data_IF_527338371156
#
_entry.id   IF_527338371156
#
_cell.length_a   1.000
_cell.length_b   1.000
_cell.length_c   1.000
_cell.angle_alpha   90.00
_cell.angle_beta   90.00
_cell.angle_gamma   90.00
#
_symmetry.space_group_name_H-M   'P 1'
#
loop_
_entity.id
_entity.type
_entity.pdbx_description
1 polymer ?
#
# COMPACT_ATOMS: atom_id res chain seq x y z
N UNK A 1 -9.78 21.74 -7.52
CA UNK A 1 -9.95 21.43 -9.25
C UNK A 1 -10.64 19.83 -8.82
N UNK A 2 -11.70 19.68 -9.34
CA UNK A 2 -12.15 18.33 -9.44
C UNK A 2 -11.64 17.60 -10.38
N UNK A 3 -11.14 16.45 -10.35
CA UNK A 3 -10.14 15.27 -11.49
C UNK A 3 -11.49 14.81 -12.31
N UNK A 4 -11.64 15.40 -13.33
CA UNK A 4 -12.89 14.86 -14.49
C UNK A 4 -12.73 13.61 -14.61
N UNK A 5 -11.30 12.78 -14.55
CA UNK A 5 -11.39 11.05 -14.17
C UNK A 5 -12.42 10.39 -13.19
N UNK A 6 -12.73 11.33 -12.28
CA UNK A 6 -13.38 10.83 -11.06
C UNK A 6 -15.31 10.66 -11.59
N UNK A 7 -15.48 11.58 -13.06
CA UNK A 7 -16.68 11.41 -12.73
C UNK A 7 -17.41 10.43 -13.93
N UNK A 8 -16.28 9.52 -14.35
CA UNK A 8 -16.85 8.23 -15.07
C UNK A 8 -16.93 6.87 -14.28
N UNK A 9 -16.27 6.99 -13.25
CA UNK A 9 -16.40 5.62 -12.63
C UNK A 9 -16.65 6.01 -11.28
N UNK A 10 -17.57 4.78 -10.72
CA UNK A 10 -17.85 4.72 -9.47
C UNK A 10 -17.19 3.66 -8.75
N UNK A 11 -16.45 3.39 -8.16
CA UNK A 11 -15.73 2.28 -7.40
C UNK A 11 -16.08 2.01 -6.03
N UNK A 12 -17.18 0.67 -5.75
CA UNK A 12 -16.84 0.73 -4.35
C UNK A 12 -16.39 -0.91 -3.97
N UNK A 13 -15.84 -0.95 -2.57
CA UNK A 13 -15.53 -2.31 -1.81
C UNK A 13 -16.88 -2.31 -0.76
N UNK A 14 -17.82 -3.39 -1.14
CA UNK A 14 -18.67 -4.29 -0.23
C UNK A 14 -17.91 -5.02 0.77
N UNK A 15 -17.76 -4.69 2.55
CA UNK A 15 -17.80 -5.42 3.05
C UNK A 15 -18.13 -5.42 4.64
N UNK A 16 -19.02 -6.82 4.28
CA UNK A 16 -19.83 -7.07 5.51
C UNK A 16 -19.86 -8.98 5.99
N UNK A 17 -20.78 -8.87 6.32
CA UNK A 17 -20.73 -10.66 7.23
C UNK A 17 -21.44 -11.49 5.91
N UNK A 18 -21.76 -10.92 4.91
CA UNK A 18 -21.72 -11.93 3.89
C UNK A 18 -21.25 -12.04 2.57
N UNK A 19 -20.33 -11.07 2.55
CA UNK A 19 -19.35 -10.76 1.33
C UNK A 19 -18.90 -9.87 1.46
N UNK A 20 -17.68 -10.03 1.10
CA UNK A 20 -15.95 -8.69 0.69
C UNK A 20 -16.18 -8.86 -1.28
N UNK A 21 -16.87 -7.73 -1.61
CA UNK A 21 -16.79 -7.50 -3.19
C UNK A 21 -16.12 -6.54 -3.87
N UNK A 22 -15.47 -6.26 -4.56
CA UNK A 22 -15.28 -5.37 -5.27
C UNK A 22 -16.38 -5.34 -6.59
N UNK A 23 -16.51 -3.63 -6.58
CA UNK A 23 -17.56 -3.34 -7.65
C UNK A 23 -17.37 -2.41 -8.31
N UNK A 24 -17.52 -2.04 -9.83
CA UNK A 24 -17.57 -0.97 -10.40
C UNK A 24 -18.53 -0.59 -11.46
N UNK A 25 -18.90 0.63 -11.42
CA UNK A 25 -20.33 1.03 -12.13
C UNK A 25 -19.48 2.65 -13.14
N UNK A 26 -20.55 2.34 -14.40
CA UNK A 26 -19.77 3.46 -15.61
C UNK A 26 -21.27 4.49 -15.22
N UNK A 27 -21.09 5.84 -14.99
CA UNK A 27 -21.84 6.67 -14.94
C UNK A 27 -22.06 7.01 -16.54
N UNK A 28 -22.20 7.19 -17.51
CA UNK A 28 -22.30 6.84 -18.72
C UNK A 28 -22.43 5.60 -18.99
N UNK A 29 -23.93 5.40 -19.62
CA UNK A 29 -24.69 4.21 -19.83
C UNK A 29 -24.20 4.03 -21.86
N UNK A 30 -23.36 5.12 -22.27
CA UNK A 30 -23.44 4.90 -23.54
C UNK A 30 -21.48 4.46 -24.18
N UNK A 31 -20.88 4.36 -22.64
CA UNK A 31 -19.77 4.14 -22.45
C UNK A 31 -19.46 2.12 -22.05
N UNK A 32 -18.97 1.64 -22.66
CA UNK A 32 -18.51 -0.22 -22.27
C UNK A 32 -17.33 0.08 -21.38
N UNK A 33 -17.08 -0.57 -20.76
CA UNK A 33 -15.51 -0.35 -19.56
C UNK A 33 -15.80 -2.44 -19.25
N UNK A 34 -14.45 -2.82 -19.21
CA UNK A 34 -14.41 -3.73 -18.82
C UNK A 34 -12.86 -4.28 -18.12
N UNK A 35 -13.06 -4.84 -16.74
CA UNK A 35 -11.82 -5.61 -16.06
C UNK A 35 -11.06 -6.99 -16.79
N UNK A 36 -10.10 -6.90 -16.67
CA UNK A 36 -9.12 -8.24 -17.77
C UNK A 36 -7.88 -8.76 -16.68
N UNK A 37 -8.17 -9.92 -16.47
CA UNK A 37 -6.83 -10.37 -15.99
C UNK A 37 -5.86 -10.67 -17.11
N UNK A 38 -4.95 -10.89 -17.78
CA UNK A 38 -4.31 -11.29 -18.17
C UNK A 38 -3.77 -12.74 -18.35
N UNK A 39 -3.81 -13.39 -18.71
CA UNK A 39 -2.33 -14.79 -18.24
C UNK A 39 -1.24 -14.75 -17.72
N UNK A 40 -0.64 -14.12 -17.51
CA UNK A 40 0.75 -13.27 -17.00
C UNK A 40 0.34 -12.73 -15.68
N UNK A 41 -1.17 -12.29 -15.00
CA UNK A 41 -1.01 -11.22 -13.85
C UNK A 41 -1.24 -10.26 -13.88
N UNK A 42 -1.59 -9.57 -15.39
CA UNK A 42 -1.57 -8.04 -15.39
C UNK A 42 -3.52 -8.15 -15.04
N UNK A 43 -4.04 -7.25 -14.39
CA UNK A 43 -4.92 -6.68 -14.28
C UNK A 43 -4.84 -5.06 -15.12
N UNK A 44 -5.73 -5.10 -16.08
CA UNK A 44 -6.27 -3.80 -17.09
C UNK A 44 -7.62 -3.28 -16.94
N UNK A 45 -7.90 -2.26 -16.73
CA UNK A 45 -9.22 -1.42 -17.25
C UNK A 45 -9.38 -1.07 -18.63
N UNK A 46 -10.27 -1.58 -19.55
CA UNK A 46 -10.33 -1.26 -20.71
C UNK A 46 -11.74 -0.28 -20.74
N UNK A 47 -11.88 0.48 -21.77
CA UNK A 47 -12.64 1.36 -22.14
C UNK A 47 -13.02 1.43 -23.54
N UNK A 48 -14.21 0.99 -24.38
CA UNK A 48 -13.95 1.46 -25.33
C UNK A 48 -14.06 2.69 -26.12
N UNK A 49 -13.58 3.10 -27.14
CA UNK A 49 -13.03 4.35 -27.58
C UNK A 49 -14.17 4.01 -29.40
N UNK A 50 -15.18 5.10 -28.79
CA UNK A 50 -16.02 4.72 -30.68
C UNK A 50 -15.26 5.15 -31.58
N UNK A 51 -14.45 6.54 -31.55
CA UNK A 51 -13.29 7.32 -32.16
C UNK A 51 -12.80 6.42 -33.04
N UNK A 52 -11.92 5.52 -32.04
CA UNK A 52 -10.73 4.77 -32.49
C UNK A 52 -11.40 3.16 -32.86
N UNK A 53 -12.38 2.94 -32.89
CA UNK A 53 -13.29 1.94 -32.60
C UNK A 53 -12.73 0.37 -31.57
N UNK A 54 -12.10 1.05 -30.64
CA UNK A 54 -10.89 -0.23 -30.29
C UNK A 54 -10.60 0.02 -28.48
N UNK A 55 -10.68 -0.92 -28.05
CA UNK A 55 -10.48 -0.83 -26.78
C UNK A 55 -9.71 0.26 -26.32
N UNK A 56 -9.39 1.00 -25.88
CA UNK A 56 -8.83 1.90 -24.41
C UNK A 56 -8.00 1.44 -23.52
N UNK A 57 -7.03 1.26 -22.88
CA UNK A 57 -6.51 1.09 -21.79
C UNK A 57 -6.29 2.08 -20.58
N UNK A 58 -7.15 1.81 -19.64
CA UNK A 58 -7.63 3.31 -18.96
C UNK A 58 -6.86 3.01 -17.63
N UNK A 59 -6.06 2.39 -16.90
CA UNK A 59 -5.18 1.89 -16.23
C UNK A 59 -4.49 0.36 -16.25
N UNK A 60 -3.48 -0.05 -15.70
CA UNK A 60 -3.10 -1.38 -15.44
C UNK A 60 -2.52 -1.87 -14.33
N UNK A 61 -2.63 -2.87 -13.47
CA UNK A 61 -1.87 -3.20 -12.17
C UNK A 61 -0.82 -4.39 -12.50
N UNK A 62 0.33 -4.66 -12.34
CA UNK A 62 1.07 -3.57 -11.86
C UNK A 62 1.46 -2.97 -12.76
N UNK A 63 1.43 -1.27 -12.51
CA UNK A 63 1.93 0.07 -13.26
C UNK A 63 3.69 0.37 -13.45
N UNK A 64 4.54 0.15 -12.16
CA UNK A 64 5.56 0.09 -12.54
C UNK A 64 6.77 -0.83 -11.80
N UNK A 65 7.67 -0.59 -11.61
CA UNK A 65 8.76 -1.97 -10.73
C UNK A 65 8.17 -2.17 -9.23
N UNK A 66 8.09 -1.11 -8.91
CA UNK A 66 7.45 -0.61 -7.30
C UNK A 66 6.41 -1.65 -6.99
N UNK A 67 5.48 -1.47 -7.73
CA UNK A 67 4.22 -2.60 -7.87
C UNK A 67 4.82 -4.41 -7.66
N UNK A 68 5.75 -4.82 -7.77
CA UNK A 68 6.14 -5.95 -7.85
C UNK A 68 6.14 -6.49 -6.22
N UNK A 69 5.49 -7.52 -5.93
CA UNK A 69 5.51 -7.71 -4.40
C UNK A 69 6.79 -8.33 -4.21
N UNK A 70 7.11 -7.72 -2.86
CA UNK A 70 8.32 -7.60 -2.35
C UNK A 70 9.95 -7.16 -2.75
N UNK A 71 9.27 -5.71 -3.84
CA UNK A 71 10.43 -5.53 -4.35
C UNK A 71 11.38 -5.07 -3.52
N UNK A 72 11.22 -4.36 -2.41
CA UNK A 72 12.23 -4.10 -1.40
C UNK A 72 11.98 -4.85 -0.42
N UNK A 73 13.08 -4.98 0.73
CA UNK A 73 13.08 -5.83 1.71
C UNK A 73 12.56 -5.58 2.69
N UNK A 74 12.38 -6.03 4.04
CA UNK A 74 11.48 -5.60 5.13
C UNK A 74 12.25 -4.16 5.50
N UNK A 75 11.58 -3.27 6.35
CA UNK A 75 11.51 -1.78 6.71
C UNK A 75 12.37 -1.11 5.77
N UNK A 76 11.92 -1.24 4.64
CA UNK A 76 12.21 -0.50 3.31
C UNK A 76 10.80 -0.06 2.32
N UNK A 77 10.89 0.89 1.93
CA UNK A 77 10.16 1.29 0.58
C UNK A 77 10.80 1.81 -0.76
N UNK A 78 9.93 1.14 -1.47
CA UNK A 78 10.06 1.50 -3.32
C UNK A 78 10.02 3.11 -3.78
N UNK A 79 10.54 3.35 -4.13
CA UNK A 79 10.70 4.76 -4.78
C UNK A 79 11.09 4.92 -6.20
N UNK A 80 10.31 5.08 -7.30
CA UNK A 80 11.02 4.61 -8.99
C UNK A 80 11.73 5.90 -8.93
N UNK A 81 11.76 6.95 -7.99
CA UNK A 81 12.15 8.14 -8.27
C UNK A 81 13.77 8.24 -7.93
N UNK A 82 14.29 7.45 -7.10
CA UNK A 82 15.37 7.30 -6.26
C UNK A 82 16.61 6.27 -6.83
N UNK A 83 17.61 6.66 -6.68
CA UNK A 83 18.36 5.56 -7.19
C UNK A 83 19.75 5.11 -6.25
N UNK A 84 19.06 3.82 -5.55
CA UNK A 84 18.94 3.08 -5.28
C UNK A 84 17.27 3.03 -5.08
N UNK A 85 16.51 2.12 -5.79
CA UNK A 85 14.94 2.26 -5.67
C UNK A 85 14.51 2.05 -4.07
N UNK A 86 15.18 1.52 -3.51
CA UNK A 86 14.59 0.90 -2.11
C UNK A 86 15.50 1.84 -1.35
N UNK A 87 14.42 2.37 -0.01
CA UNK A 87 14.89 3.37 0.80
C UNK A 87 14.89 2.85 1.85
N UNK A 88 15.91 2.87 3.14
CA UNK A 88 15.38 2.08 4.25
C UNK A 88 14.16 3.58 4.97
N UNK A 89 13.66 2.65 6.05
CA UNK A 89 13.12 3.75 6.78
C UNK A 89 13.94 5.04 7.77
N UNK A 90 13.24 6.13 8.07
CA UNK A 90 14.05 6.77 8.92
C UNK A 90 14.33 6.23 9.74
N UNK A 91 15.85 6.08 10.38
CA UNK A 91 15.66 5.31 12.06
C UNK A 91 16.39 3.94 11.83
N UNK A 92 16.26 3.28 10.20
CA UNK A 92 16.99 2.19 9.77
C UNK A 92 18.45 2.37 9.00
N UNK A 93 19.06 1.53 8.87
CA UNK A 93 19.90 1.14 7.71
C UNK A 93 20.07 -0.21 7.24
N UNK A 94 20.53 0.17 5.97
CA UNK A 94 20.83 -1.67 4.88
C UNK A 94 21.23 -2.59 5.94
N UNK A 95 20.63 -3.71 5.77
CA UNK A 95 21.34 -4.88 6.67
C UNK A 95 22.25 -5.60 5.88
N UNK A 96 22.86 -5.29 4.77
CA UNK A 96 24.00 -5.38 4.33
C UNK A 96 23.88 -4.18 3.52
N UNK A 97 25.20 -3.54 3.72
CA UNK A 97 25.56 -2.25 2.74
C UNK A 97 26.09 -2.34 1.69
N UNK A 98 27.28 -3.34 1.43
CA UNK A 98 27.87 -3.82 0.07
C UNK A 98 26.61 -4.23 -1.14
N UNK A 99 25.85 -5.07 -0.72
CA UNK A 99 24.26 -5.70 -1.50
C UNK A 99 23.41 -4.45 -1.77
N UNK A 100 23.56 -3.42 -0.80
CA UNK A 100 22.77 -2.38 -1.38
C UNK A 100 23.40 -1.08 -1.89
N UNK A 101 24.64 -1.04 -2.15
CA UNK A 101 25.52 -0.06 -2.85
C UNK A 101 25.21 -0.93 -4.60
N UNK A 102 25.17 -1.82 -4.28
CA UNK A 102 25.73 -2.85 -5.83
C UNK A 102 23.26 -2.99 -6.00
N UNK A 103 23.12 -1.74 -5.60
CA UNK A 103 21.35 -2.04 -5.96
C UNK A 103 20.70 -2.93 -5.56
N UNK A 104 20.70 -4.00 -4.50
CA UNK A 104 20.15 -5.43 -4.04
C UNK A 104 19.60 -4.78 -2.78
N UNK A 105 18.42 -4.47 -2.59
CA UNK A 105 17.35 -4.23 -1.59
C UNK A 105 16.70 -5.25 -0.95
N UNK A 106 17.34 -5.94 -1.38
CA UNK A 106 15.95 -7.44 -0.80
C UNK A 106 16.32 -7.65 0.44
N UNK A 107 17.37 -7.49 0.83
CA UNK A 107 17.62 -7.66 2.24
C UNK A 107 16.73 -6.89 3.36
N UNK A 108 16.45 -5.90 2.77
CA UNK A 108 15.88 -4.83 3.75
C UNK A 108 17.06 -4.11 4.68
N UNK A 109 15.99 -3.53 5.77
CA UNK A 109 16.92 -2.64 6.06
C UNK A 109 16.72 -2.96 8.02
N UNK A 110 17.52 -2.93 8.92
CA UNK A 110 17.60 -2.59 10.38
C UNK A 110 17.68 -1.74 11.20
N UNK A 111 16.87 -1.77 12.54
CA UNK A 111 17.18 -0.31 13.25
C UNK A 111 18.69 0.31 13.78
N UNK A 112 18.58 1.52 13.65
CA UNK A 112 20.24 1.98 13.70
C UNK A 112 20.35 1.89 15.38
N UNK A 113 19.25 1.77 16.11
CA UNK A 113 19.44 1.63 17.92
C UNK A 113 18.73 0.45 17.89
N UNK A 114 18.79 -0.10 19.40
CA UNK A 114 17.85 -0.99 19.86
C UNK A 114 16.68 0.10 20.39
N UNK A 115 15.33 -0.63 20.49
CA UNK A 115 14.63 -0.51 21.11
C UNK A 115 14.40 -0.34 22.73
N UNK A 116 13.73 0.39 22.99
CA UNK A 116 12.87 0.07 24.72
C UNK A 116 11.29 -0.30 24.72
N UNK A 117 10.92 -0.78 25.27
CA UNK A 117 9.58 -1.12 24.60
C UNK A 117 8.52 0.32 25.73
N UNK A 118 7.72 0.61 25.24
CA UNK A 118 6.92 1.72 26.32
C UNK A 118 7.56 3.22 25.74
N UNK A 119 8.80 3.62 25.77
CA UNK A 119 9.52 4.75 25.37
C UNK A 119 9.56 4.88 23.87
N UNK A 120 8.68 4.17 23.45
CA UNK A 120 9.10 4.19 21.59
C UNK A 120 8.44 5.31 20.84
N UNK A 121 9.42 6.05 19.90
CA UNK A 121 9.27 7.20 19.03
C UNK A 121 8.59 6.60 18.02
N UNK A 122 7.39 6.83 17.10
CA UNK A 122 6.75 6.23 15.78
C UNK A 122 7.49 7.62 15.10
N UNK A 123 7.74 6.98 13.95
CA UNK A 123 7.77 8.11 13.09
C UNK A 123 6.89 7.46 11.73
N UNK A 124 5.91 8.86 11.74
CA UNK A 124 5.30 9.16 10.60
C UNK A 124 6.07 9.00 9.28
N UNK A 125 4.97 8.07 8.33
CA UNK A 125 5.46 7.47 7.10
C UNK A 125 4.42 8.39 6.35
N UNK A 126 4.66 9.20 5.10
CA UNK A 126 3.45 10.13 4.32
C UNK A 126 3.96 9.30 2.84
N UNK A 127 2.83 9.14 2.11
CA UNK A 127 2.63 8.76 0.74
C UNK A 127 3.02 7.42 0.51
N UNK A 128 3.28 6.48 1.59
CA UNK A 128 3.35 5.08 1.05
C UNK A 128 2.35 4.25 1.40
N UNK A 129 2.31 3.08 0.28
CA UNK A 129 1.53 1.94 0.24
C UNK A 129 1.59 1.87 1.20
N UNK A 130 0.34 0.90 2.12
CA UNK A 130 0.51 0.33 3.30
C UNK A 130 1.36 -1.44 3.47
N UNK A 131 2.19 -1.59 4.58
CA UNK A 131 2.73 -2.99 4.41
C UNK A 131 1.35 -4.43 4.27
N UNK A 132 2.33 -4.99 3.77
CA UNK A 132 1.45 -6.46 3.70
C UNK A 132 0.74 -6.55 4.97
N UNK A 133 -0.85 -6.87 5.29
CA UNK A 133 -1.77 -7.22 6.52
C UNK A 133 -1.72 -8.53 6.51
N UNK A 134 -0.72 -9.54 6.41
CA UNK A 134 -1.00 -11.12 6.79
C UNK A 134 -0.15 -11.02 8.57
N UNK A 135 0.33 -9.98 9.10
CA UNK A 135 0.19 -10.01 10.25
C UNK A 135 -0.29 -8.73 10.96
N UNK A 136 -0.72 -8.27 10.62
CA UNK A 136 -1.97 -7.38 11.19
C UNK A 136 -3.28 -7.21 11.52
N UNK A 137 -3.73 -6.63 12.84
CA UNK A 137 -4.63 -6.74 13.68
C UNK A 137 -5.56 -5.50 13.33
N UNK A 138 -6.60 -5.55 12.89
CA UNK A 138 -7.85 -4.42 12.34
C UNK A 138 -8.41 -3.97 13.85
N UNK A 139 -8.97 -2.61 14.46
CA UNK A 139 -9.96 -2.43 15.32
C UNK A 139 -10.81 -1.30 14.67
N UNK A 140 -11.80 -1.74 14.04
CA UNK A 140 -12.31 -0.04 13.29
C UNK A 140 -13.54 0.92 14.17
N UNK A 141 -13.54 0.42 15.49
CA UNK A 141 -13.94 1.52 16.63
C UNK A 141 -13.44 1.87 17.19
N UNK A 142 -12.34 2.08 17.28
CA UNK A 142 -10.70 3.11 17.31
C UNK A 142 -10.13 4.32 17.10
N UNK A 143 -10.23 4.82 17.27
CA UNK A 143 -9.44 5.88 16.31
C UNK A 143 -7.74 5.68 16.45
N UNK A 144 -7.10 6.42 15.89
CA UNK A 144 -5.38 6.72 15.75
C UNK A 144 -4.74 7.08 17.05
N UNK A 145 -5.53 7.85 17.55
CA UNK A 145 -4.87 8.45 19.24
C UNK A 145 -4.77 6.69 20.10
N UNK A 146 -6.06 5.87 20.13
CA UNK A 146 -5.97 4.97 21.33
C UNK A 146 -4.88 3.92 20.33
N UNK A 147 -5.02 4.03 19.04
CA UNK A 147 -4.16 2.74 17.94
C UNK A 147 -2.88 3.04 18.54
N UNK A 148 -2.19 3.95 18.45
CA UNK A 148 -0.94 4.70 18.85
C UNK A 148 -0.69 3.85 20.36
N UNK A 149 -1.28 4.10 21.27
CA UNK A 149 -1.47 3.89 22.92
C UNK A 149 -1.64 2.58 23.06
N UNK A 150 -2.20 1.81 21.95
CA UNK A 150 -2.07 0.07 22.10
C UNK A 150 -1.35 -0.35 21.54
N UNK A 151 -0.70 -0.11 20.44
CA UNK A 151 1.01 -0.16 19.74
C UNK A 151 2.18 -0.20 20.69
N UNK A 152 2.31 1.06 20.85
CA UNK A 152 3.21 1.79 22.41
C UNK A 152 3.21 1.21 23.47
N UNK A 153 2.24 0.05 24.26
CA UNK A 153 1.86 -1.13 24.97
C UNK A 153 2.37 -2.16 24.73
N UNK A 154 2.06 -2.78 23.17
CA UNK A 154 2.59 -3.81 22.66
C UNK A 154 4.05 -3.99 22.01
N UNK A 155 4.78 -4.22 22.68
CA UNK A 155 6.62 -4.65 22.60
C UNK A 155 6.66 -5.52 21.13
N UNK A 156 5.77 -5.95 21.09
CA UNK A 156 5.39 -6.70 18.94
C UNK A 156 5.27 -5.99 18.07
N UNK A 157 4.86 -4.75 18.68
CA UNK A 157 4.44 -3.84 17.03
C UNK A 157 5.11 -3.07 16.48
N UNK A 158 5.17 -3.02 15.31
CA UNK A 158 6.05 -2.45 14.31
C UNK A 158 5.82 -1.31 13.60
N UNK A 159 3.96 -1.15 13.79
CA UNK A 159 3.59 0.13 13.06
C UNK A 159 2.39 0.32 13.21
N UNK A 160 1.53 1.36 13.14
CA UNK A 160 0.10 1.12 13.06
C UNK A 160 -0.47 2.37 12.09
N UNK A 161 -1.45 2.47 11.46
CA UNK A 161 -2.17 3.41 10.73
C UNK A 161 -3.94 3.28 11.23
N UNK A 162 -4.44 4.64 10.67
CA UNK A 162 -5.96 4.67 10.19
C UNK A 162 -6.21 4.20 9.33
N UNK A 163 -7.39 3.66 9.16
CA UNK A 163 -8.45 2.78 8.28
C UNK A 163 -8.98 4.04 6.98
N UNK A 164 -9.60 5.08 7.52
CA UNK A 164 -10.07 5.85 7.03
C UNK A 164 -9.74 7.70 7.66
N UNK A 165 -9.71 8.22 6.29
CA UNK A 165 -9.00 9.63 6.01
C UNK A 165 -9.49 10.61 7.30
N UNK A 166 -10.85 10.54 8.18
CA UNK A 166 -11.34 10.78 8.80
C UNK A 166 -10.35 10.91 10.52
N UNK A 167 -9.37 9.73 10.45
CA UNK A 167 -8.39 9.02 11.50
C UNK A 167 -9.53 7.99 12.12
N UNK A 168 -10.40 7.59 11.71
CA UNK A 168 -11.07 6.22 12.71
C UNK A 168 -10.28 5.04 11.27
N UNK A 169 -10.85 4.20 12.78
CA UNK A 169 -10.32 2.81 12.38
C UNK A 169 -9.22 2.35 12.81
N UNK A 170 -8.45 1.55 13.10
CA UNK A 170 -6.51 1.27 13.94
C UNK A 170 -6.36 0.06 13.17
N UNK A 171 -5.59 -0.02 12.45
CA UNK A 171 -4.62 -1.14 11.98
C UNK A 171 -3.14 -1.29 12.68
N UNK A 172 -2.84 -2.12 13.41
CA UNK A 172 -1.48 -2.38 13.60
C UNK A 172 -0.45 -3.79 13.37
N UNK A 173 0.46 -3.43 12.89
CA UNK A 173 1.83 -4.51 12.73
C UNK A 173 1.96 -5.07 13.95
N UNK A 174 2.15 -6.74 13.63
CA UNK A 174 3.17 -7.34 14.81
C UNK A 174 4.76 -7.77 14.24
N UNK A 175 5.12 -7.97 13.09
CA UNK A 175 5.99 -8.43 12.15
C UNK A 175 6.75 -7.27 11.09
N UNK A 176 7.58 -8.04 10.41
CA UNK A 176 8.35 -7.26 9.49
C UNK A 176 7.46 -6.53 8.49
N UNK A 177 7.58 -5.20 8.25
CA UNK A 177 6.94 -4.41 7.13
C UNK A 177 7.45 -4.36 6.10
N UNK A 178 6.60 -4.96 5.39
CA UNK A 178 6.75 -5.57 3.43
C UNK A 178 6.23 -4.74 2.87
N UNK A 179 6.69 -4.90 1.24
CA UNK A 179 5.58 -4.88 0.50
C UNK A 179 5.53 -3.56 0.40
N UNK A 180 6.37 -2.36 0.68
CA UNK A 180 5.91 -1.02 0.59
C UNK A 180 6.78 -0.25 -0.74
#
# INVERSE_FOLDING_TARGET
HRDATMELYCYNLTENREEITYTYRVNDHNIYSRLILSSSGVLRQFTWSPNDQEWSMFWTSPKDMCDAYRKCGPYSYCDTNTSPMCNCFRGFRPKFPQAWLLRDGSSGCVRKTRMSCGRERFVQLNNLKMPDTMEAVVDRRIGVKECRERCTRDCNCTGFTNIRNDGSGCVMWTGELVDM
#
